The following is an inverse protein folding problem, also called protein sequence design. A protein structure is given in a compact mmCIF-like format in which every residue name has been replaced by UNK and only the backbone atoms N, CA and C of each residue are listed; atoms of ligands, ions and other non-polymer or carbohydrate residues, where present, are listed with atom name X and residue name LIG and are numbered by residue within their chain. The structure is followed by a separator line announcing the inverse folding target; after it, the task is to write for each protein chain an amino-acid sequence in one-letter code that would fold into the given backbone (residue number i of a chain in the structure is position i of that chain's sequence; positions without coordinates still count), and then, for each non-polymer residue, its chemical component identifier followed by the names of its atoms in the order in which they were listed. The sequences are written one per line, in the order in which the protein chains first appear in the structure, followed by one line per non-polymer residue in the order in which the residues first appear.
data_IF_197149882020
#
_entry.id   IF_197149882020
#
_cell.length_a   1.000
_cell.length_b   1.000
_cell.length_c   1.000
_cell.angle_alpha   90.00
_cell.angle_beta   90.00
_cell.angle_gamma   90.00
#
_symmetry.space_group_name_H-M   'P 1'
#
loop_
_entity.id
_entity.type
_entity.pdbx_description
1 polymer ?
#
# COMPACT_ATOMS: atom_id res chain seq x y z
N UNK A 1 15.18 -26.62 33.43
CA UNK A 1 13.69 -25.55 32.94
C UNK A 1 13.88 -23.99 33.10
N UNK A 2 14.54 -23.78 31.97
CA UNK A 2 14.03 -21.71 31.46
C UNK A 2 12.80 -21.54 31.19
N UNK A 3 12.11 -21.05 32.06
CA UNK A 3 11.21 -20.72 32.12
C UNK A 3 11.37 -19.14 31.50
N UNK A 4 11.73 -18.80 30.16
CA UNK A 4 12.19 -17.40 29.62
C UNK A 4 10.79 -16.81 29.72
N UNK A 5 10.32 -15.85 30.75
CA UNK A 5 9.48 -14.56 30.75
C UNK A 5 9.19 -13.85 29.60
N UNK A 6 8.51 -13.73 28.73
CA UNK A 6 8.87 -13.23 27.36
C UNK A 6 8.27 -11.85 28.05
N UNK A 7 9.31 -11.12 27.96
CA UNK A 7 9.14 -9.55 28.76
C UNK A 7 7.94 -8.74 27.67
N UNK A 8 6.89 -8.23 28.04
CA UNK A 8 5.94 -7.56 27.53
C UNK A 8 6.66 -7.26 26.63
N UNK A 9 6.26 -6.99 25.34
CA UNK A 9 6.96 -6.55 24.19
C UNK A 9 5.60 -5.30 23.95
N UNK A 10 5.42 -4.65 24.99
CA UNK A 10 4.39 -3.12 25.02
C UNK A 10 5.48 -1.81 24.50
N UNK A 11 6.24 -2.01 23.53
CA UNK A 11 6.64 -1.39 22.46
C UNK A 11 6.06 -0.51 21.47
N UNK A 12 4.44 -0.30 21.89
CA UNK A 12 3.41 0.37 21.05
C UNK A 12 3.47 1.63 21.03
N UNK A 13 3.47 2.17 20.72
CA UNK A 13 3.01 3.78 20.38
C UNK A 13 1.92 4.36 19.61
N UNK A 14 0.94 4.66 19.83
CA UNK A 14 -0.45 4.80 19.28
C UNK A 14 0.02 6.12 18.72
N UNK A 15 -0.21 6.63 17.42
CA UNK A 15 -0.25 7.49 16.50
C UNK A 15 -1.99 7.82 15.92
N UNK A 16 -2.49 8.87 16.04
CA UNK A 16 -3.22 9.25 15.71
C UNK A 16 -3.41 9.78 14.06
N UNK A 17 -4.17 9.01 12.73
CA UNK A 17 -4.35 9.19 11.46
C UNK A 17 -5.52 9.72 11.35
N UNK A 18 -5.74 10.33 10.42
CA UNK A 18 -6.71 10.60 9.58
C UNK A 18 -7.17 9.45 8.50
N UNK A 19 -8.13 9.44 7.83
CA UNK A 19 -8.14 8.50 6.78
C UNK A 19 -7.18 9.30 5.49
N UNK A 20 -7.90 10.21 5.24
CA UNK A 20 -6.87 11.09 4.31
C UNK A 20 -5.72 11.34 4.58
N UNK A 21 -4.99 11.08 5.82
CA UNK A 21 -3.69 10.92 5.61
C UNK A 21 -3.20 9.11 5.90
N UNK A 22 -4.48 8.59 5.72
CA UNK A 22 -3.68 7.16 5.50
C UNK A 22 -4.47 6.35 3.60
N UNK A 23 -4.73 7.29 3.03
CA UNK A 23 -5.38 6.89 1.61
C UNK A 23 -5.07 8.33 1.00
N UNK A 24 -4.11 8.25 0.23
CA UNK A 24 -2.89 9.08 -1.03
C UNK A 24 -3.96 9.78 -0.87
N UNK A 25 -3.81 10.88 -2.06
CA UNK A 25 -4.92 12.13 -2.53
C UNK A 25 -4.93 11.48 -4.38
N UNK A 26 -3.30 10.74 -4.81
CA UNK A 26 -3.21 10.09 -6.13
C UNK A 26 -3.53 8.65 -6.10
N UNK A 27 -4.49 8.17 -4.86
CA UNK A 27 -4.80 6.63 -4.29
C UNK A 27 -5.68 6.31 -5.84
N UNK A 28 -5.56 5.54 -6.21
CA UNK A 28 -6.28 4.83 -7.39
C UNK A 28 -7.84 4.72 -7.31
N UNK A 29 -8.47 4.41 -5.73
CA UNK A 29 -9.76 4.78 -5.41
C UNK A 29 -10.15 5.74 -5.99
N UNK A 30 -9.58 7.01 -5.26
CA UNK A 30 -10.28 8.45 -5.50
C UNK A 30 -10.34 8.60 -7.68
N UNK A 31 -9.33 7.64 -8.60
CA UNK A 31 -9.71 8.21 -9.56
C UNK A 31 -10.48 7.48 -10.35
N UNK A 32 -11.09 6.00 -9.85
CA UNK A 32 -12.16 5.35 -10.04
C UNK A 32 -13.64 5.70 -9.41
N UNK A 33 -13.54 6.71 -8.12
CA UNK A 33 -14.66 7.65 -7.98
C UNK A 33 -15.18 8.77 -8.76
N UNK A 34 -13.77 9.48 -9.50
CA UNK A 34 -13.90 10.29 -10.45
C UNK A 34 -14.66 9.65 -11.47
N UNK A 35 -14.75 8.52 -12.44
CA UNK A 35 -14.42 7.83 -13.46
C UNK A 35 -15.59 7.47 -13.46
N UNK A 36 -16.47 6.75 -12.37
CA UNK A 36 -17.96 6.28 -12.21
C UNK A 36 -18.83 8.04 -11.91
N UNK A 37 -18.11 9.16 -11.33
CA UNK A 37 -19.09 9.91 -11.50
C UNK A 37 -19.30 10.41 -12.92
N UNK A 38 -18.44 10.56 -13.32
CA UNK A 38 -18.26 11.06 -15.06
C UNK A 38 -19.34 10.15 -15.70
N UNK A 39 -19.31 8.98 -15.81
CA UNK A 39 -20.00 7.67 -16.17
C UNK A 39 -21.54 7.99 -16.07
N UNK A 40 -22.01 8.11 -14.45
CA UNK A 40 -22.62 8.61 -13.83
C UNK A 40 -23.69 9.47 -14.20
N UNK A 41 -22.79 11.05 -14.31
CA UNK A 41 -23.50 12.00 -15.61
C UNK A 41 -23.89 12.19 -16.66
N UNK A 42 -22.66 10.84 -17.73
CA UNK A 42 -23.49 10.83 -18.85
C UNK A 42 -24.39 9.87 -18.80
N UNK A 43 -24.74 8.93 -18.04
CA UNK A 43 -26.18 8.54 -17.84
C UNK A 43 -27.15 9.22 -17.48
N UNK A 44 -26.92 10.74 -16.90
CA UNK A 44 -28.17 11.10 -16.13
C UNK A 44 -28.49 10.95 -14.35
N UNK A 45 -27.65 9.55 -13.77
CA UNK A 45 -27.88 9.29 -12.92
C UNK A 45 -27.16 10.25 -11.61
N UNK A 46 -27.85 10.11 -10.57
CA UNK A 46 -27.19 11.34 -9.44
C UNK A 46 -25.84 10.31 -8.89
N UNK A 47 -24.68 11.11 -8.71
CA UNK A 47 -23.84 10.72 -7.73
C UNK A 47 -24.13 10.06 -6.55
N UNK A 48 -23.32 9.22 -6.69
CA UNK A 48 -23.01 8.05 -5.76
C UNK A 48 -23.01 9.09 -3.94
N UNK A 49 -23.26 8.56 -2.94
CA UNK A 49 -22.92 9.51 -1.62
C UNK A 49 -21.86 9.14 -1.43
N UNK A 50 -20.74 10.66 -1.03
CA UNK A 50 -19.45 10.20 -0.25
C UNK A 50 -19.34 9.19 1.30
N UNK A 51 -18.00 8.84 1.23
CA UNK A 51 -18.46 7.51 2.26
C UNK A 51 -17.68 8.50 3.12
N UNK A 52 -18.81 8.59 4.49
CA UNK A 52 -18.72 9.09 5.72
C UNK A 52 -16.86 9.44 5.91
N UNK A 53 -16.12 10.58 6.19
CA UNK A 53 -15.22 10.46 7.20
C UNK A 53 -15.11 10.12 7.61
N UNK A 54 -13.98 9.48 7.96
CA UNK A 54 -13.96 8.45 9.57
C UNK A 54 -12.67 8.95 10.23
N UNK A 55 -13.39 8.67 11.15
CA UNK A 55 -12.80 9.57 12.76
C UNK A 55 -10.93 8.83 12.63
N UNK A 56 -10.34 9.47 13.38
CA UNK A 56 -8.85 9.31 13.50
C UNK A 56 -8.64 7.54 13.99
N UNK A 57 -7.70 7.21 13.23
CA UNK A 57 -7.57 5.83 13.49
C UNK A 57 -6.66 5.56 14.43
N UNK A 58 -6.35 4.40 15.53
CA UNK A 58 -5.06 4.60 16.00
C UNK A 58 -4.33 3.55 15.62
N UNK A 59 -3.03 3.91 15.29
CA UNK A 59 -1.85 2.77 14.58
C UNK A 59 -0.82 2.40 15.44
N UNK A 60 -0.92 1.52 15.28
CA UNK A 60 0.79 1.07 15.60
C UNK A 60 2.29 1.17 15.51
N UNK A 61 2.82 2.60 16.02
CA UNK A 61 4.03 2.76 15.42
C UNK A 61 5.23 2.27 16.05
N UNK A 62 6.41 1.78 15.62
CA UNK A 62 7.46 1.22 16.54
C UNK A 62 8.08 2.62 17.11
N UNK A 63 8.81 2.42 18.28
CA UNK A 63 9.61 3.64 18.98
C UNK A 63 10.77 3.72 18.19
N UNK A 64 11.22 2.78 17.99
CA UNK A 64 13.03 2.59 17.12
C UNK A 64 13.02 3.33 16.00
N UNK A 65 11.86 2.66 15.02
CA UNK A 65 12.28 3.14 14.07
C UNK A 65 10.59 3.42 13.22
N UNK A 66 9.98 4.90 13.22
CA UNK A 66 8.83 5.03 13.13
C UNK A 66 8.33 5.15 11.62
N UNK A 67 9.22 4.66 10.53
CA UNK A 67 9.25 4.29 8.88
C UNK A 67 8.87 2.75 8.79
N UNK A 68 9.18 2.27 9.78
CA UNK A 68 8.55 0.81 9.51
C UNK A 68 7.02 0.31 9.68
N UNK A 69 6.53 -0.81 9.43
CA UNK A 69 5.16 -1.23 8.91
C UNK A 69 4.58 -1.72 10.09
N UNK A 70 3.80 -1.67 11.06
CA UNK A 70 2.91 -2.97 11.79
C UNK A 70 2.34 -4.02 10.79
N UNK A 71 3.26 -5.26 10.40
CA UNK A 71 2.68 -6.33 9.60
C UNK A 71 2.01 -7.41 10.02
N UNK A 72 1.39 -7.82 9.76
CA UNK A 72 0.35 -9.38 10.06
C UNK A 72 1.30 -10.57 9.41
N UNK A 73 2.20 -11.15 9.77
CA UNK A 73 3.00 -12.80 8.77
C UNK A 73 2.00 -13.36 9.16
N UNK A 74 0.74 -13.83 8.84
CA UNK A 74 -0.03 -14.65 8.66
C UNK A 74 -1.00 -14.63 10.55
N UNK A 75 -1.48 -15.33 10.64
CA UNK A 75 -2.39 -15.66 11.36
C UNK A 75 -1.63 -15.20 13.15
N UNK A 76 -0.22 -16.06 12.92
CA UNK A 76 0.62 -15.99 14.72
C UNK A 76 1.74 -15.42 14.61
N UNK A 77 2.01 -14.36 14.07
CA UNK A 77 3.18 -13.22 14.40
C UNK A 77 2.72 -11.97 13.92
N UNK A 78 3.07 -10.98 14.03
CA UNK A 78 2.79 -9.37 14.36
C UNK A 78 4.45 -8.96 14.59
N UNK A 79 4.84 -8.00 13.60
CA UNK A 79 6.26 -7.77 13.86
C UNK A 79 6.30 -5.76 12.76
N UNK A 80 6.83 -5.34 12.81
CA UNK A 80 7.34 -4.28 12.21
C UNK A 80 8.45 -4.76 10.99
N UNK A 81 8.25 -4.24 10.03
CA UNK A 81 8.67 -4.53 8.89
C UNK A 81 8.54 -3.19 7.54
N UNK A 82 9.78 -4.12 6.24
CA UNK A 82 9.52 -3.34 5.71
C UNK A 82 9.21 -4.08 4.42
N UNK A 83 8.86 -3.92 3.52
CA UNK A 83 8.47 -4.37 2.28
C UNK A 83 9.35 -4.31 0.82
N UNK A 84 10.19 -5.04 0.67
CA UNK A 84 11.18 -4.19 -0.78
C UNK A 84 10.60 -5.17 -2.16
N UNK A 85 10.03 -4.42 -2.92
CA UNK A 85 9.59 -4.69 -4.27
C UNK A 85 10.57 -4.81 -5.50
N UNK A 86 10.78 -5.62 -6.18
CA UNK A 86 11.85 -5.65 -6.91
C UNK A 86 11.42 -5.53 -8.23
N UNK A 87 11.88 -5.16 -9.49
CA UNK A 87 11.42 -5.26 -10.80
C UNK A 87 12.54 -6.15 -11.22
N UNK A 88 12.27 -7.64 -11.72
CA UNK A 88 13.04 -7.26 -12.87
C UNK A 88 12.73 -7.56 -14.40
N UNK A 89 13.65 -8.13 -15.21
CA UNK A 89 13.64 -8.31 -16.41
C UNK A 89 13.42 -9.79 -16.92
N UNK A 90 13.03 -10.26 -18.26
CA UNK A 90 12.42 -11.28 -18.44
C UNK A 90 13.91 -12.79 -18.49
N UNK A 91 14.92 -12.14 -17.97
CA UNK A 91 15.87 -13.16 -17.35
C UNK A 91 16.50 -13.32 -16.27
N UNK A 92 15.81 -12.33 -15.05
CA UNK A 92 15.77 -12.45 -13.70
C UNK A 92 17.01 -11.37 -13.39
N UNK A 93 17.26 -10.36 -14.16
CA UNK A 93 18.08 -9.63 -13.86
C UNK A 93 17.59 -8.23 -13.06
N UNK A 94 18.09 -8.13 -11.66
CA UNK A 94 16.71 -6.72 -11.16
C UNK A 94 17.30 -5.61 -11.70
N UNK A 95 16.07 -5.11 -12.19
CA UNK A 95 16.12 -3.56 -12.70
C UNK A 95 16.34 -2.42 -11.77
N UNK A 96 15.33 -2.47 -10.87
CA UNK A 96 14.73 -1.70 -10.03
C UNK A 96 14.83 -2.12 -8.92
N UNK A 97 14.48 -1.33 -7.53
CA UNK A 97 13.65 -1.91 -6.20
C UNK A 97 13.13 -0.38 -5.72
N UNK A 98 11.88 -0.77 -5.03
CA UNK A 98 11.25 0.47 -4.06
C UNK A 98 11.82 -0.43 -2.72
N UNK A 99 11.50 0.59 -1.30
CA UNK A 99 11.28 0.21 -0.31
C UNK A 99 10.41 0.94 0.68
N UNK A 100 9.35 -0.03 1.05
CA UNK A 100 8.53 0.78 1.57
C UNK A 100 7.38 0.32 2.64
N UNK A 101 7.21 0.62 3.97
CA UNK A 101 6.54 0.25 5.27
C UNK A 101 5.53 -1.20 5.20
N UNK A 102 6.08 -2.08 6.16
CA UNK A 102 5.68 -3.25 6.00
C UNK A 102 3.82 -3.35 5.62
N UNK A 103 3.44 -2.12 6.17
CA UNK A 103 1.70 -2.01 6.47
C UNK A 103 1.33 -1.42 4.86
N UNK A 104 2.09 -1.31 3.87
CA UNK A 104 1.75 -0.41 2.79
C UNK A 104 1.82 -2.18 1.89
N UNK A 105 0.25 -1.62 1.24
CA UNK A 105 -0.31 -2.45 0.10
C UNK A 105 0.65 -2.53 -1.41
N UNK A 106 0.51 -3.38 -2.22
CA UNK A 106 1.22 -3.39 -3.33
C UNK A 106 0.94 -2.28 -3.85
N UNK A 107 -0.75 -2.20 -4.33
CA UNK A 107 -1.48 -1.38 -4.97
C UNK A 107 -0.58 0.30 -4.95
N UNK A 108 -0.03 0.32 -3.70
CA UNK A 108 -0.08 1.63 -3.85
C UNK A 108 1.31 2.17 -4.01
N UNK A 109 2.40 0.68 -3.54
CA UNK A 109 4.17 0.99 -3.95
C UNK A 109 4.30 1.03 -5.06
N UNK A 110 3.59 0.43 -5.92
CA UNK A 110 3.86 -0.19 -7.28
C UNK A 110 4.11 1.31 -8.13
N UNK A 111 3.27 2.16 -8.06
CA UNK A 111 3.49 3.42 -9.09
C UNK A 111 4.78 3.77 -8.99
N UNK A 112 5.35 3.63 -8.10
CA UNK A 112 6.87 4.54 -7.44
C UNK A 112 8.12 3.70 -8.45
N UNK A 113 7.67 2.27 -7.78
CA UNK A 113 8.75 0.98 -8.54
C UNK A 113 8.44 1.12 -10.46
N UNK A 114 7.13 1.61 -10.75
CA UNK A 114 6.73 1.51 -12.17
C UNK A 114 7.58 2.64 -12.79
N UNK A 115 7.89 3.94 -12.13
CA UNK A 115 8.12 4.95 -12.53
C UNK A 115 9.74 4.96 -13.13
N UNK A 116 10.63 4.21 -11.65
CA UNK A 116 11.92 3.85 -11.74
C UNK A 116 12.28 2.78 -13.22
N UNK A 117 11.19 1.64 -13.75
CA UNK A 117 11.32 0.99 -14.82
C UNK A 117 11.01 1.32 -15.98
N UNK A 118 10.08 2.40 -15.86
CA UNK A 118 9.57 3.37 -17.39
C UNK A 118 10.68 3.61 -18.15
N UNK A 119 11.62 4.22 -17.74
CA UNK A 119 12.96 4.67 -18.58
C UNK A 119 13.81 3.23 -19.90
N UNK A 120 13.60 1.76 -19.09
CA UNK A 120 14.29 0.88 -19.68
C UNK A 120 13.28 0.20 -20.49
N UNK A 121 12.21 1.47 -21.37
CA UNK A 121 11.23 0.75 -22.78
C UNK A 121 11.12 -0.83 -22.35
N UNK A 122 10.03 -1.22 -21.42
CA UNK A 122 9.50 -2.22 -21.51
C UNK A 122 9.10 -2.99 -23.28
N UNK A 123 9.72 -3.35 -23.78
CA UNK A 123 10.00 -3.53 -25.42
C UNK A 123 9.18 -4.85 -25.34
N UNK A 124 7.83 -5.12 -24.79
CA UNK A 124 6.29 -5.57 -26.35
C UNK A 124 5.16 -4.57 -25.29
N UNK A 125 4.29 -4.65 -26.29
CA UNK A 125 2.66 -4.30 -25.28
C UNK A 125 1.95 -5.58 -25.26
N UNK A 126 1.41 -6.13 -23.92
CA UNK A 126 0.77 -7.08 -23.37
C UNK A 126 -0.08 -7.38 -24.77
N UNK A 127 0.09 -8.40 -25.04
CA UNK A 127 -0.78 -8.96 -26.59
C UNK A 127 -2.39 -9.14 -25.64
N UNK A 128 -3.49 -8.00 -26.29
CA UNK A 128 -4.67 -8.14 -25.95
C UNK A 128 -5.06 -9.91 -25.83
N UNK A 129 -5.89 -10.30 -24.69
CA UNK A 129 -6.43 -11.53 -25.09
C UNK A 129 -7.27 -11.66 -26.46
N UNK A 130 -6.89 -13.04 -27.07
CA UNK A 130 -7.59 -13.03 -27.89
C UNK A 130 -8.58 -14.17 -28.00
N UNK A 131 -10.36 -13.28 -27.96
CA UNK A 131 -11.64 -13.55 -28.10
C UNK A 131 -11.79 -14.85 -28.02
#
# INVERSE_FOLDING_TARGET
MFHKEKPDYHRCQYGFYTIDELVPEDHFLRQLEVEIDLDRRKHEKKSLKPTKESEAREKKISRTDPESGWFHKGEHKKVFAYSAQVACDKHGWALAYTVEAGNVHDSQAFPTLFAKIEPFHLSSPIPAPRE
#
